data_IF_544705133185
#
_entry.id   IF_544705133185
#
_cell.length_a   1.000
_cell.length_b   1.000
_cell.length_c   1.000
_cell.angle_alpha   90.00
_cell.angle_beta   90.00
_cell.angle_gamma   90.00
#
_symmetry.space_group_name_H-M   'P 1'
#
loop_
_entity.id
_entity.type
_entity.pdbx_description
1 polymer ?
#
# COMPACT_ATOMS: atom_id res chain seq x y z
N UNK A 1 7.52 -50.55 65.86
CA UNK A 1 6.64 -49.71 65.41
C UNK A 1 6.87 -48.55 65.00
N UNK A 2 6.79 -48.25 63.79
CA UNK A 2 7.21 -46.84 62.85
C UNK A 2 5.98 -46.53 62.81
N UNK A 3 5.76 -45.31 62.51
CA UNK A 3 4.68 -44.75 62.22
C UNK A 3 5.03 -43.66 60.93
N UNK A 4 4.42 -44.13 60.08
CA UNK A 4 4.63 -43.50 58.78
C UNK A 4 3.63 -42.35 58.53
N UNK A 5 3.97 -40.84 58.62
CA UNK A 5 3.49 -39.76 58.51
C UNK A 5 3.26 -39.14 57.07
N UNK A 6 2.07 -38.85 56.61
CA UNK A 6 1.65 -39.05 55.34
C UNK A 6 2.02 -37.60 55.32
N UNK A 7 2.37 -36.93 54.54
CA UNK A 7 1.71 -35.47 54.53
C UNK A 7 1.27 -34.98 52.85
N UNK A 8 -0.03 -34.08 53.48
CA UNK A 8 -0.88 -33.89 52.38
C UNK A 8 -0.61 -33.04 51.70
N UNK A 9 -0.56 -32.94 50.37
CA UNK A 9 -0.47 -31.89 49.47
C UNK A 9 -1.34 -31.00 49.30
N UNK A 10 -1.35 -29.21 49.49
CA UNK A 10 -1.76 -28.21 48.97
C UNK A 10 -2.33 -28.31 47.92
N UNK A 11 -3.27 -27.93 47.60
CA UNK A 11 -4.02 -27.11 46.38
C UNK A 11 -3.53 -26.89 45.15
N UNK A 12 -4.53 -27.95 44.52
CA UNK A 12 -4.33 -27.36 42.89
C UNK A 12 -5.87 -26.56 43.22
N UNK A 13 -5.31 -25.28 43.09
CA UNK A 13 -6.63 -24.50 41.63
C UNK A 13 -6.02 -24.54 40.65
N UNK A 14 -7.33 -25.09 39.81
CA UNK A 14 -7.80 -24.56 38.65
C UNK A 14 -7.80 -23.55 38.20
N UNK A 15 -7.35 -22.58 37.90
CA UNK A 15 -7.88 -21.55 37.02
C UNK A 15 -8.14 -21.58 36.29
N UNK A 16 -9.42 -21.27 36.28
CA UNK A 16 -9.90 -21.74 34.39
C UNK A 16 -10.13 -20.30 33.94
N UNK A 17 -8.85 -20.45 33.11
CA UNK A 17 -8.40 -18.72 32.15
C UNK A 17 -9.44 -19.10 31.57
N UNK A 18 -10.76 -18.76 31.70
CA UNK A 18 -11.50 -18.10 30.31
C UNK A 18 -11.48 -17.19 29.56
N UNK A 19 -10.35 -18.01 28.60
CA UNK A 19 -9.85 -17.18 26.93
C UNK A 19 -11.65 -16.67 26.01
N UNK A 20 -11.78 -15.74 27.15
CA UNK A 20 -12.52 -14.47 25.87
C UNK A 20 -12.19 -14.50 24.81
N UNK A 21 -12.75 -15.49 23.63
CA UNK A 21 -12.47 -14.65 22.22
C UNK A 21 -13.01 -13.63 21.94
N UNK A 22 -12.30 -12.43 22.08
CA UNK A 22 -12.32 -11.20 21.32
C UNK A 22 -13.64 -11.50 20.25
N UNK A 23 -14.51 -11.88 20.21
CA UNK A 23 -15.14 -11.20 19.12
C UNK A 23 -15.24 -10.12 18.59
N UNK A 24 -14.66 -9.17 17.15
CA UNK A 24 -14.36 -8.34 16.61
C UNK A 24 -16.08 -7.55 17.05
N UNK A 25 -15.19 -6.39 17.83
CA UNK A 25 -15.99 -5.49 18.15
C UNK A 25 -17.04 -4.94 16.90
N UNK A 26 -18.70 -5.30 17.19
CA UNK A 26 -19.29 -4.89 15.43
C UNK A 26 -19.04 -3.70 15.14
N UNK A 27 -18.67 -3.14 16.28
CA UNK A 27 -18.60 -1.39 16.22
C UNK A 27 -17.11 -0.91 15.18
N UNK A 28 -16.16 -1.30 14.59
CA UNK A 28 -14.63 -1.07 14.00
C UNK A 28 -15.62 -1.34 12.17
N UNK A 29 -16.60 -1.76 11.98
CA UNK A 29 -16.57 -1.69 10.32
C UNK A 29 -16.69 -0.63 9.81
N UNK A 30 -15.85 0.08 8.79
CA UNK A 30 -16.48 1.20 8.02
C UNK A 30 -17.47 1.14 7.47
N UNK A 31 -18.09 2.02 7.70
CA UNK A 31 -19.34 2.08 6.80
C UNK A 31 -19.11 3.08 5.54
N UNK A 32 -19.60 3.07 4.31
CA UNK A 32 -19.39 4.18 3.16
C UNK A 32 -20.61 5.13 3.55
N UNK A 33 -20.19 6.09 3.50
CA UNK A 33 -21.65 6.98 3.16
C UNK A 33 -21.19 7.90 1.84
N UNK A 34 -20.58 8.48 0.98
CA UNK A 34 -20.40 8.51 0.05
C UNK A 34 -18.81 8.65 -0.59
N UNK A 35 -19.43 8.09 -2.29
CA UNK A 35 -18.57 7.99 -3.10
C UNK A 35 -17.80 9.23 -3.67
N UNK A 36 -17.20 10.08 -4.38
CA UNK A 36 -16.93 11.16 -5.46
C UNK A 36 -15.61 11.26 -6.16
N UNK A 37 -15.73 11.65 -7.43
CA UNK A 37 -14.48 11.82 -8.11
C UNK A 37 -13.45 12.85 -7.94
N UNK A 38 -14.22 13.39 -7.36
CA UNK A 38 -12.90 14.96 -6.53
C UNK A 38 -12.96 14.61 -4.88
N UNK A 39 -11.50 14.65 -5.35
CA UNK A 39 -10.82 14.99 -3.32
C UNK A 39 -10.81 16.04 -2.86
N UNK A 40 -11.11 16.27 -1.81
CA UNK A 40 -10.98 17.77 -0.64
C UNK A 40 -9.99 18.23 -0.66
N UNK A 41 -9.58 19.75 -0.50
CA UNK A 41 -9.05 20.36 -0.94
C UNK A 41 -7.53 19.76 -0.32
N UNK A 42 -7.60 19.24 1.60
CA UNK A 42 -6.35 18.45 2.47
C UNK A 42 -5.79 17.56 1.57
N UNK A 43 -6.69 16.49 1.30
CA UNK A 43 -6.01 15.11 0.41
C UNK A 43 -5.35 15.49 -0.66
N UNK A 44 -5.98 16.65 -1.50
CA UNK A 44 -5.21 17.21 -2.92
C UNK A 44 -3.95 17.32 -2.88
N UNK A 45 -3.72 18.05 -1.52
CA UNK A 45 -2.51 19.22 -0.66
C UNK A 45 -1.44 18.04 -0.12
N UNK A 46 -1.96 16.77 0.21
CA UNK A 46 -1.06 15.35 0.88
C UNK A 46 -0.84 15.10 -0.66
N UNK A 47 -1.56 14.70 -1.67
CA UNK A 47 -0.53 13.97 -2.61
C UNK A 47 0.25 15.08 -3.05
N UNK A 48 -0.44 16.49 -3.54
CA UNK A 48 0.66 17.20 -4.47
C UNK A 48 2.56 17.62 -3.32
N UNK A 49 2.00 17.77 -1.90
CA UNK A 49 2.88 18.86 -1.15
C UNK A 49 3.74 17.21 -0.13
N UNK A 50 3.30 16.54 -0.11
CA UNK A 50 3.86 15.51 0.91
C UNK A 50 4.11 14.71 -0.33
N UNK A 51 3.28 13.79 -1.12
CA UNK A 51 3.64 12.51 -1.72
C UNK A 51 4.10 13.38 -3.06
N UNK A 52 4.05 14.08 -3.48
CA UNK A 52 4.91 14.78 -4.64
C UNK A 52 4.44 14.36 -5.96
N UNK A 53 2.87 13.68 -5.57
CA UNK A 53 1.83 12.82 -7.23
C UNK A 53 1.38 14.17 -7.87
N UNK A 54 1.42 14.18 -9.37
CA UNK A 54 0.76 15.11 -10.12
C UNK A 54 -1.08 14.79 -10.07
N UNK A 55 -1.52 15.50 -9.75
CA UNK A 55 -2.99 15.64 -9.38
C UNK A 55 -3.80 15.28 -10.85
N UNK A 56 -3.05 15.51 -11.74
CA UNK A 56 -3.59 15.47 -13.06
C UNK A 56 -3.41 13.78 -13.65
N UNK A 57 -2.43 13.23 -12.88
CA UNK A 57 -2.83 11.91 -13.33
C UNK A 57 -3.15 11.24 -12.65
N UNK A 58 -3.11 11.44 -11.50
CA UNK A 58 -3.56 10.81 -10.20
C UNK A 58 -5.46 10.49 -10.00
N UNK A 59 -6.20 11.59 -10.58
CA UNK A 59 -7.89 11.94 -10.32
C UNK A 59 -8.38 10.69 -11.51
N UNK A 60 -8.04 10.23 -12.34
CA UNK A 60 -8.55 9.32 -12.23
C UNK A 60 -8.56 8.05 -12.30
N UNK A 61 -7.90 7.55 -11.36
CA UNK A 61 -7.65 6.59 -10.57
C UNK A 61 -8.23 6.38 -9.29
N UNK A 62 -8.44 7.96 -8.51
CA UNK A 62 -8.67 8.20 -7.14
C UNK A 62 -10.12 8.10 -6.80
N UNK A 63 -10.78 8.09 -5.72
CA UNK A 63 -11.80 8.47 -5.14
C UNK A 63 -11.79 9.31 -4.05
N UNK A 64 -12.75 10.15 -3.55
CA UNK A 64 -12.84 11.07 -2.18
C UNK A 64 -14.13 9.25 -1.86
N UNK A 65 -13.38 8.93 -0.50
CA UNK A 65 -14.33 8.08 0.33
C UNK A 65 -14.64 8.97 1.66
N UNK A 66 -15.87 9.11 1.43
CA UNK A 66 -16.48 9.86 3.20
C UNK A 66 -17.01 8.31 3.54
N UNK A 67 -16.76 7.93 4.81
CA UNK A 67 -17.03 6.69 5.72
C UNK A 67 -16.61 7.06 7.24
N UNK A 68 -17.73 6.22 7.92
CA UNK A 68 -17.97 6.13 9.23
C UNK A 68 -17.51 5.11 10.21
N UNK A 69 -17.03 4.97 11.14
CA UNK A 69 -16.47 4.23 12.01
C UNK A 69 -16.69 4.44 13.77
N UNK A 70 -17.53 3.84 14.09
CA UNK A 70 -17.59 3.75 15.67
C UNK A 70 -18.62 4.71 16.20
N UNK A 71 -19.41 5.54 14.70
CA UNK A 71 -20.34 6.36 14.82
C UNK A 71 -19.59 8.31 14.62
N UNK A 72 -18.09 7.84 13.48
CA UNK A 72 -17.04 9.41 13.67
C UNK A 72 -17.28 8.84 12.40
N UNK A 73 -17.27 10.33 11.72
CA UNK A 73 -17.54 10.36 10.44
C UNK A 73 -15.51 10.65 9.88
N UNK A 74 -14.89 9.91 8.39
CA UNK A 74 -13.46 10.15 8.27
C UNK A 74 -13.82 9.94 6.78
N UNK A 75 -12.73 11.20 6.23
CA UNK A 75 -12.07 11.46 4.92
C UNK A 75 -11.10 10.96 4.46
N UNK A 76 -10.91 10.16 3.34
CA UNK A 76 -9.66 9.34 2.97
C UNK A 76 -9.80 9.31 0.97
N UNK A 77 -8.38 9.31 0.86
CA UNK A 77 -8.35 8.83 -0.59
C UNK A 77 -8.27 7.63 -0.91
N UNK A 78 -9.17 7.25 -1.54
CA UNK A 78 -10.13 5.70 -2.26
C UNK A 78 -9.19 4.89 -3.53
N UNK A 79 -8.61 3.99 -3.17
CA UNK A 79 -7.88 3.11 -4.60
C UNK A 79 -8.42 2.31 -4.79
N UNK A 80 -9.41 2.15 -5.89
CA UNK A 80 -10.11 0.82 -5.60
C UNK A 80 -9.31 -0.54 -6.20
N UNK A 81 -10.03 -1.36 -6.12
CA UNK A 81 -9.67 -2.74 -6.15
C UNK A 81 -10.57 -4.01 -6.92
N UNK A 82 -9.66 -4.94 -7.37
CA UNK A 82 -10.73 -5.56 -8.42
C UNK A 82 -11.84 -6.09 -8.33
N UNK A 83 -12.39 -6.51 -6.85
CA UNK A 83 -13.35 -7.23 -5.82
C UNK A 83 -14.49 -6.19 -5.30
N UNK A 84 -14.27 -4.66 -6.02
CA UNK A 84 -14.78 -3.53 -5.30
C UNK A 84 -15.08 -2.72 -4.07
N UNK A 85 -13.53 -2.87 -3.54
CA UNK A 85 -13.09 -2.56 -2.27
C UNK A 85 -12.02 -1.65 -2.58
N UNK A 86 -12.08 -1.20 -1.53
CA UNK A 86 -10.87 0.32 -1.65
C UNK A 86 -9.73 0.30 -0.77
N UNK A 87 -8.45 0.37 -1.29
CA UNK A 87 -7.29 1.03 -0.18
C UNK A 87 -7.39 2.60 -0.03
N UNK A 88 -7.19 2.96 1.53
CA UNK A 88 -7.70 4.25 1.95
C UNK A 88 -6.49 4.68 2.37
N UNK A 89 -6.27 6.14 2.34
CA UNK A 89 -4.81 6.93 2.40
C UNK A 89 -5.59 8.01 3.16
N UNK A 90 -5.11 8.66 4.06
CA UNK A 90 -5.34 10.11 4.29
C UNK A 90 -4.14 11.09 4.84
N UNK A 91 -4.36 12.64 5.17
CA UNK A 91 -3.54 13.04 5.13
C UNK A 91 -2.82 13.21 6.80
N UNK A 92 -2.96 12.20 7.62
CA UNK A 92 -2.59 11.91 8.35
C UNK A 92 -1.64 10.59 9.43
N UNK A 93 -1.22 10.10 7.81
CA UNK A 93 -0.24 8.81 7.63
C UNK A 93 -1.48 7.42 7.63
N UNK A 94 -2.63 7.64 8.28
CA UNK A 94 -3.42 6.49 8.00
C UNK A 94 -3.71 5.48 6.55
N UNK A 95 -3.24 4.40 7.16
CA UNK A 95 -3.80 3.75 5.80
C UNK A 95 -4.74 2.37 6.08
N UNK A 96 -5.59 2.20 5.35
CA UNK A 96 -6.68 1.36 6.21
C UNK A 96 -7.42 0.64 4.52
N UNK A 97 -8.39 -0.28 4.97
CA UNK A 97 -9.01 -0.76 3.79
C UNK A 97 -9.92 -0.78 3.72
N UNK A 98 -11.48 -0.96 2.60
CA UNK A 98 -12.76 -1.15 3.01
C UNK A 98 -12.97 -2.86 2.01
N UNK A 99 -13.20 -3.61 3.00
CA UNK A 99 -13.14 -4.67 2.25
C UNK A 99 -14.47 -4.68 0.51
N UNK A 100 -13.88 -5.67 0.44
CA UNK A 100 -13.00 -6.98 0.13
C UNK A 100 -11.68 -6.24 0.05
N UNK A 101 -11.04 -7.32 0.18
CA UNK A 101 -9.57 -7.04 -0.08
C UNK A 101 -9.18 -7.72 -1.21
N UNK A 102 -8.68 -6.89 -2.22
CA UNK A 102 -7.70 -7.78 -3.67
C UNK A 102 -6.77 -6.82 -4.11
N UNK A 103 -6.21 -7.43 -5.06
CA UNK A 103 -5.43 -6.68 -6.10
C UNK A 103 -6.08 -5.37 -6.63
N UNK A 104 -5.40 -4.74 -7.51
CA UNK A 104 -5.98 -3.42 -8.34
C UNK A 104 -5.44 -3.62 -9.43
N UNK A 105 -6.40 -3.91 -10.76
CA UNK A 105 -5.75 -4.06 -12.42
C UNK A 105 -6.15 -3.14 -12.86
N UNK A 106 -4.92 -2.45 -13.44
CA UNK A 106 -5.17 -1.02 -14.36
C UNK A 106 -4.43 -1.62 -15.88
N UNK A 107 -5.78 -1.21 -16.90
CA UNK A 107 -5.70 -1.85 -18.59
C UNK A 107 -4.26 -0.96 -19.07
N UNK A 108 -3.52 -1.93 -19.79
CA UNK A 108 -2.26 -0.12 -20.16
C UNK A 108 -3.43 -0.14 -21.58
N UNK A 109 -2.75 0.59 -22.40
CA UNK A 109 -3.08 1.31 -23.47
C UNK A 109 -1.76 0.69 -25.08
N UNK A 110 -1.03 -0.33 -24.09
CA UNK A 110 -0.42 -1.27 -25.32
C UNK A 110 -0.28 -2.41 -24.77
N UNK A 111 -0.61 -3.13 -26.09
CA UNK A 111 -0.94 -4.67 -25.86
C UNK A 111 -0.05 -5.73 -25.48
N UNK A 112 1.70 -5.10 -26.04
CA UNK A 112 2.60 -5.85 -26.19
C UNK A 112 4.04 -5.26 -24.79
N UNK A 113 2.99 -4.22 -23.76
CA UNK A 113 3.84 -3.75 -22.68
C UNK A 113 4.75 -4.82 -21.69
N UNK A 114 5.59 -5.09 -21.19
CA UNK A 114 5.07 -5.94 -19.61
C UNK A 114 4.86 -5.40 -18.62
N UNK A 115 3.61 -6.21 -18.28
CA UNK A 115 3.11 -5.32 -17.02
C UNK A 115 3.49 -5.67 -15.55
N UNK A 116 3.69 -3.81 -15.19
CA UNK A 116 4.22 -3.19 -14.16
C UNK A 116 3.48 -4.47 -12.49
N UNK A 117 4.00 -4.53 -11.58
CA UNK A 117 3.23 -4.65 -10.60
C UNK A 117 3.88 -4.01 -9.06
N UNK A 118 3.11 -2.99 -8.28
CA UNK A 118 3.57 -2.52 -7.16
C UNK A 118 3.01 -3.38 -5.79
N UNK A 119 3.96 -2.29 -5.55
CA UNK A 119 3.24 -3.06 -3.40
C UNK A 119 2.16 -2.02 -3.23
N UNK A 120 2.30 -1.07 -3.25
CA UNK A 120 1.41 -0.17 -3.04
C UNK A 120 0.76 0.73 -3.98
N UNK A 121 -0.46 1.74 -4.28
CA UNK A 121 -0.90 2.74 -5.29
C UNK A 121 -0.52 3.98 -5.19
N UNK A 122 0.48 4.69 -4.19
CA UNK A 122 1.08 5.44 -3.85
C UNK A 122 2.60 5.22 -4.89
N UNK A 123 3.30 4.06 -5.21
CA UNK A 123 4.63 3.87 -6.18
C UNK A 123 3.86 3.24 -7.60
N UNK A 124 2.68 2.96 -7.61
CA UNK A 124 2.31 3.23 -8.94
C UNK A 124 1.71 4.91 -9.28
N UNK A 125 1.14 5.70 -8.54
CA UNK A 125 1.06 7.15 -8.51
C UNK A 125 2.64 7.84 -8.90
N UNK A 126 3.17 7.02 -8.48
CA UNK A 126 4.69 7.82 -8.53
C UNK A 126 5.62 7.24 -9.84
N UNK A 127 5.16 6.22 -10.41
CA UNK A 127 5.75 5.98 -11.74
C UNK A 127 4.82 6.87 -12.31
N UNK A 128 3.75 7.20 -12.95
CA UNK A 128 2.45 8.11 -13.59
C UNK A 128 3.38 9.21 -13.44
N UNK A 129 3.20 9.76 -12.07
CA UNK A 129 4.50 11.25 -12.21
C UNK A 129 5.73 11.66 -12.53
N UNK A 130 6.40 10.48 -12.91
CA UNK A 130 7.58 10.50 -13.33
C UNK A 130 7.60 10.42 -14.55
N UNK A 131 6.96 9.51 -15.22
CA UNK A 131 6.43 9.27 -16.57
C UNK A 131 5.25 9.13 -17.10
N UNK A 132 4.69 10.16 -17.60
CA UNK A 132 3.16 10.52 -17.79
C UNK A 132 2.65 9.91 -18.63
N UNK A 133 4.07 9.38 -19.99
CA UNK A 133 3.81 8.34 -20.96
C UNK A 133 3.54 6.98 -20.79
N UNK A 134 3.64 6.38 -19.29
CA UNK A 134 3.41 5.17 -19.55
C UNK A 134 2.03 4.59 -19.89
N UNK A 135 2.24 3.46 -20.67
CA UNK A 135 1.10 2.99 -21.33
C UNK A 135 0.97 1.79 -20.74
N UNK A 136 1.84 0.83 -20.31
CA UNK A 136 1.69 -0.37 -19.64
C UNK A 136 0.58 -0.66 -18.39
N UNK A 137 0.21 -2.04 -18.93
CA UNK A 137 -0.45 -2.50 -17.79
C UNK A 137 -0.36 -2.30 -16.14
N UNK A 138 -1.03 -2.10 -15.81
CA UNK A 138 -0.70 -2.03 -14.08
C UNK A 138 -1.43 -3.05 -13.14
N UNK A 139 -0.34 -3.61 -12.16
CA UNK A 139 -1.55 -4.23 -11.52
C UNK A 139 -0.57 -3.62 -9.79
N UNK A 140 -1.58 -3.77 -8.91
CA UNK A 140 -0.69 -3.30 -7.79
C UNK A 140 -1.26 -4.25 -6.74
N UNK A 141 -0.66 -4.44 -5.70
CA UNK A 141 -0.66 -5.48 -4.71
C UNK A 141 -1.71 -5.31 -3.15
N UNK A 142 -1.65 -3.93 -3.49
CA UNK A 142 -2.43 -3.61 -2.26
C UNK A 142 -2.00 -3.92 -1.06
N UNK A 143 -1.46 -4.25 -0.96
CA UNK A 143 -0.54 -5.93 0.34
C UNK A 143 0.00 -6.55 -0.38
N UNK A 144 1.09 -6.88 0.31
CA UNK A 144 1.92 -8.62 0.03
C UNK A 144 1.03 -10.06 0.27
N UNK A 145 -0.05 -9.55 1.46
CA UNK A 145 -1.12 -10.13 1.97
C UNK A 145 -1.54 -11.23 0.41
N UNK A 146 -1.60 -10.18 -0.06
CA UNK A 146 -2.30 -10.98 -1.76
C UNK A 146 -2.04 -11.56 -3.20
N UNK A 147 0.15 -11.52 -2.83
CA UNK A 147 0.67 -11.80 -3.47
C UNK A 147 0.33 -13.35 -4.24
N UNK A 148 -0.51 -14.09 -3.71
CA UNK A 148 -1.26 -15.01 -4.35
C UNK A 148 -2.28 -14.88 -5.18
N UNK A 149 -3.01 -13.95 -5.23
CA UNK A 149 -3.89 -13.62 -6.08
C UNK A 149 -3.31 -12.86 -7.30
N UNK A 150 -2.22 -12.19 -6.98
CA UNK A 150 -1.50 -11.37 -8.08
C UNK A 150 -0.94 -12.48 -9.26
N UNK A 151 -0.24 -13.67 -8.32
CA UNK A 151 0.35 -14.71 -9.22
C UNK A 151 -0.62 -15.40 -10.22
N UNK A 152 -1.86 -15.85 -9.33
CA UNK A 152 -2.79 -16.66 -9.94
C UNK A 152 -3.57 -15.66 -11.28
N UNK A 153 -3.70 -14.13 -11.11
CA UNK A 153 -4.22 -13.04 -12.06
C UNK A 153 -2.90 -13.28 -13.50
N UNK A 154 -1.82 -13.37 -12.99
CA UNK A 154 -0.35 -13.52 -14.02
C UNK A 154 -0.79 -14.71 -15.27
N UNK A 155 -1.28 -15.88 -13.88
CA UNK A 155 -1.51 -17.34 -14.70
C UNK A 155 -2.65 -17.59 -15.49
N UNK A 156 -3.75 -16.57 -15.50
CA UNK A 156 -4.96 -16.58 -16.03
C UNK A 156 -5.05 -15.64 -16.73
N UNK A 157 -3.88 -15.30 -17.02
CA UNK A 157 -3.93 -14.03 -18.56
C UNK A 157 -2.40 -14.16 -19.30
N UNK A 158 -1.75 -15.67 -19.00
CA UNK A 158 -0.98 -15.94 -19.55
C UNK A 158 0.38 -14.80 -19.62
N UNK A 159 0.55 -14.41 -18.36
CA UNK A 159 1.85 -13.14 -18.35
C UNK A 159 3.04 -14.05 -18.04
N UNK A 160 4.15 -13.96 -18.74
CA UNK A 160 5.23 -14.46 -18.32
C UNK A 160 6.35 -13.64 -17.99
N UNK A 161 6.35 -12.28 -18.12
CA UNK A 161 7.07 -11.33 -17.61
C UNK A 161 6.52 -9.99 -17.02
N UNK A 162 7.11 -9.69 -16.42
CA UNK A 162 6.70 -8.25 -15.42
C UNK A 162 7.75 -7.64 -15.31
N UNK A 163 7.29 -5.76 -15.00
CA UNK A 163 8.81 -4.88 -14.08
C UNK A 163 8.02 -4.86 -12.44
N UNK A 164 8.77 -5.38 -11.78
CA UNK A 164 8.46 -5.33 -10.72
C UNK A 164 8.92 -4.17 -9.69
N UNK A 165 8.12 -3.50 -9.14
CA UNK A 165 8.48 -2.13 -8.27
C UNK A 165 7.90 -1.92 -7.15
N UNK A 166 8.51 -3.35 -6.19
CA UNK A 166 8.42 -3.30 -5.25
C UNK A 166 9.66 -2.71 -4.32
N UNK A 167 8.80 -2.85 -2.53
CA UNK A 167 9.49 -2.19 -1.61
C UNK A 167 10.72 -2.42 -1.42
N UNK A 168 11.86 -1.66 -0.98
CA UNK A 168 13.36 -1.95 -0.34
C UNK A 168 13.70 -2.62 0.42
N UNK A 169 12.44 -3.38 1.19
CA UNK A 169 12.66 -3.77 2.46
C UNK A 169 12.49 -5.60 2.82
N UNK A 170 12.89 -6.04 3.48
CA UNK A 170 12.52 -8.11 3.86
C UNK A 170 11.32 -8.33 3.31
N UNK A 171 10.38 -7.69 2.92
CA UNK A 171 8.89 -7.82 2.56
C UNK A 171 8.95 -7.84 1.44
N UNK A 172 9.04 -6.66 0.79
CA UNK A 172 9.08 -6.45 -0.87
C UNK A 172 9.66 -7.38 -1.87
N UNK A 173 11.12 -7.73 -0.70
CA UNK A 173 12.34 -9.27 -1.58
C UNK A 173 11.66 -10.18 -1.45
N UNK A 174 10.82 -10.56 -0.12
CA UNK A 174 10.63 -11.99 -0.54
C UNK A 174 9.03 -11.65 -1.06
N UNK A 175 8.47 -10.94 -1.31
CA UNK A 175 7.19 -10.72 -2.59
C UNK A 175 8.00 -10.66 -4.05
N UNK A 176 9.10 -10.11 -4.33
CA UNK A 176 9.84 -10.09 -5.69
C UNK A 176 10.29 -11.79 -5.80
N UNK A 177 11.08 -12.62 -4.72
CA UNK A 177 10.93 -13.95 -5.01
C UNK A 177 9.88 -15.07 -5.05
N UNK A 178 8.72 -14.32 -4.67
CA UNK A 178 8.00 -15.41 -4.75
C UNK A 178 7.17 -15.38 -6.17
N UNK A 179 6.92 -14.18 -6.77
CA UNK A 179 6.64 -14.08 -8.32
C UNK A 179 7.34 -14.68 -9.30
N UNK A 180 9.20 -14.91 -8.40
CA UNK A 180 9.89 -15.14 -9.31
C UNK A 180 9.85 -16.86 -9.51
N UNK A 181 9.71 -16.93 -8.27
CA UNK A 181 9.25 -18.80 -8.21
C UNK A 181 7.75 -19.48 -8.60
N UNK A 182 7.17 -18.29 -9.29
CA UNK A 182 6.20 -18.90 -9.97
C UNK A 182 6.26 -19.03 -11.47
N UNK A 183 7.17 -18.95 -11.90
CA UNK A 183 7.46 -18.78 -13.32
C UNK A 183 7.85 -17.65 -13.94
N UNK A 184 7.77 -16.85 -13.56
CA UNK A 184 7.36 -15.23 -14.28
C UNK A 184 8.88 -14.87 -14.19
N UNK A 185 9.20 -14.25 -15.51
CA UNK A 185 10.24 -13.64 -15.36
C UNK A 185 9.94 -12.48 -14.97
N UNK A 186 10.93 -11.78 -14.19
CA UNK A 186 11.21 -10.50 -13.32
C UNK A 186 12.15 -9.60 -13.92
N UNK A 187 11.68 -8.51 -14.40
CA UNK A 187 12.60 -7.35 -13.91
C UNK A 187 12.64 -6.17 -12.73
N UNK A 188 13.47 -6.58 -11.82
CA UNK A 188 13.43 -5.70 -10.66
C UNK A 188 13.96 -4.50 -11.23
N UNK A 189 12.67 -3.60 -10.68
CA UNK A 189 13.14 -2.29 -10.88
C UNK A 189 13.37 -1.19 -9.61
N UNK A 190 13.51 -2.24 -8.14
CA UNK A 190 13.90 -1.71 -7.00
C UNK A 190 14.89 -1.16 -6.91
N UNK A 191 15.99 -1.46 -8.57
CA UNK A 191 17.18 -0.99 -8.02
C UNK A 191 17.66 0.59 -8.79
N UNK A 192 16.17 1.11 -9.46
CA UNK A 192 16.23 2.47 -9.76
C UNK A 192 16.37 3.37 -8.60
N UNK A 193 15.36 2.70 -7.63
CA UNK A 193 15.17 3.76 -6.39
C UNK A 193 16.22 3.05 -4.80
N UNK A 194 17.25 2.21 -5.11
CA UNK A 194 17.75 0.85 -4.23
C UNK A 194 18.16 2.24 -3.29
N UNK A 195 18.49 3.66 -2.82
CA UNK A 195 18.46 3.99 -1.57
C UNK A 195 17.20 4.71 -0.95
N UNK A 196 16.21 4.86 -1.43
CA UNK A 196 14.92 4.75 -1.07
C UNK A 196 13.98 3.53 -0.77
N UNK A 197 13.20 3.37 0.25
CA UNK A 197 12.48 2.53 0.54
C UNK A 197 11.23 1.98 -0.57
N UNK A 198 10.64 3.14 -1.33
CA UNK A 198 9.62 2.59 -2.03
C UNK A 198 10.00 4.01 -3.01
N UNK A 199 9.34 3.88 -4.30
CA UNK A 199 9.22 4.34 -5.35
C UNK A 199 8.62 5.85 -5.20
N UNK A 200 7.86 5.75 -4.39
CA UNK A 200 6.92 7.35 -3.85
C UNK A 200 8.27 8.36 -2.71
N UNK A 201 9.08 7.51 -1.98
CA UNK A 201 10.24 8.36 -1.33
C UNK A 201 11.42 8.45 -2.44
N UNK A 202 11.79 7.86 -3.38
CA UNK A 202 12.42 8.20 -4.54
C UNK A 202 11.74 9.49 -5.39
N UNK A 203 10.56 9.44 -5.31
CA UNK A 203 9.98 10.84 -6.07
C UNK A 203 10.10 11.82 -5.49
N UNK A 204 9.65 11.88 -3.90
CA UNK A 204 9.68 13.39 -2.95
C UNK A 204 11.08 13.25 -3.09
N UNK A 205 12.45 12.71 -2.84
CA UNK A 205 13.31 13.26 -2.50
C UNK A 205 13.95 13.87 -3.99
N UNK A 206 13.83 13.52 -5.01
CA UNK A 206 14.03 14.32 -6.39
C UNK A 206 13.20 15.23 -6.86
N UNK A 207 12.08 15.67 -6.46
CA UNK A 207 11.33 16.73 -6.77
C UNK A 207 12.47 18.00 -5.49
N UNK A 208 11.93 17.92 -4.05
CA UNK A 208 12.73 18.35 -3.03
C UNK A 208 14.33 19.15 -3.22
N UNK A 209 15.12 17.77 -4.07
CA UNK A 209 16.39 18.17 -5.11
C UNK A 209 16.41 19.22 -5.96
N UNK A 210 15.64 19.09 -6.59
CA UNK A 210 14.69 20.26 -7.88
C UNK A 210 14.87 21.72 -7.44
N UNK A 211 14.09 21.41 -6.23
CA UNK A 211 13.54 22.40 -5.50
C UNK A 211 14.48 23.50 -4.69
N UNK A 212 15.69 22.51 -4.71
CA UNK A 212 16.95 23.26 -3.63
C UNK A 212 18.31 23.89 -5.31
N UNK A 213 18.07 23.35 -6.29
CA UNK A 213 18.65 23.68 -7.00
C UNK A 213 18.48 25.06 -7.96
N UNK A 214 17.19 25.12 -7.63
CA UNK A 214 16.36 26.59 -8.53
C UNK A 214 16.13 28.04 -7.46
N UNK A 215 16.69 27.62 -5.70
CA UNK A 215 16.80 28.49 -5.24
C UNK A 215 18.08 29.18 -5.32
N UNK A 216 18.26 30.64 -6.47
CA UNK A 216 19.80 31.01 -5.70
C UNK A 216 20.34 31.32 -4.71
N UNK A 217 21.61 30.61 -4.86
CA UNK A 217 22.45 30.87 -3.43
C UNK A 217 22.22 32.97 -3.57
N UNK A 218 22.35 33.25 -2.61
CA UNK A 218 22.09 34.94 -2.21
C UNK A 218 23.38 34.41 -2.09
N UNK A 219 24.34 35.44 -2.79
CA UNK A 219 25.74 35.53 -2.62
C UNK A 219 25.69 36.65 -1.67
N UNK A 220 26.31 36.06 -0.17
CA UNK A 220 26.56 37.05 0.73
C UNK A 220 27.28 38.09 0.16
N UNK A 221 26.88 40.08 -0.01
CA UNK A 221 27.94 40.68 0.17
C UNK A 221 28.81 40.87 1.26
N UNK A 222 29.74 40.37 0.47
CA UNK A 222 30.75 40.44 1.64
C UNK A 222 31.26 42.64 1.71
N UNK A 223 31.44 43.21 3.01
CA UNK A 223 31.66 44.23 3.04
C UNK A 223 32.88 44.07 3.36
#
# INVERSE_FOLDING_TARGET
RRETIVASSPFHREDHIEHRRDEPRANNRRHILSITDELPSHLQRYLREVRKIDLAVASGYLRHIHYEVGGREYSAIGFPNRSGGYELRDDNAFKGTIAPKDISVIAGREDNAPLCIFEGFMDFLSLLTINEKETAPCLVLNSVSNISRAIAYLQEQDIDSVRAFLDNDPVGRQALLTIQSSGVTVEDMSRHYARHKDLNEFLVAQREAQKQKIVPRKRGLRR
#
